data_IF_854966140952
#
_entry.id   IF_854966140952
#
_cell.length_a   1.000
_cell.length_b   1.000
_cell.length_c   1.000
_cell.angle_alpha   90.00
_cell.angle_beta   90.00
_cell.angle_gamma   90.00
#
_symmetry.space_group_name_H-M   'P 1'
#
loop_
_entity.id
_entity.type
_entity.pdbx_description
1 polymer ?
#
# COMPACT_ATOMS: atom_id res chain seq x y z
N UNK A 1 -19.65 13.53 9.12
CA UNK A 1 -18.72 12.68 9.36
C UNK A 1 -17.91 12.33 10.76
N UNK A 2 -18.46 11.65 11.40
CA UNK A 2 -17.88 11.07 12.85
C UNK A 2 -16.52 10.93 12.92
N UNK A 3 -15.55 11.23 13.31
CA UNK A 3 -14.42 11.00 13.69
C UNK A 3 -14.42 10.78 15.10
N UNK A 4 -13.98 9.17 15.60
CA UNK A 4 -13.81 8.66 16.50
C UNK A 4 -12.51 9.29 17.08
N UNK A 5 -12.26 9.98 18.11
CA UNK A 5 -11.74 10.57 19.18
C UNK A 5 -10.57 9.08 19.64
N UNK A 6 -9.15 9.82 19.81
CA UNK A 6 -8.26 8.56 20.17
C UNK A 6 -8.62 8.33 21.35
N UNK A 7 -9.48 9.00 22.27
CA UNK A 7 -9.82 8.64 24.06
C UNK A 7 -10.92 7.11 23.53
N UNK A 8 -11.61 7.16 22.37
CA UNK A 8 -12.22 5.90 22.29
C UNK A 8 -11.83 4.80 21.42
N UNK A 9 -10.27 4.85 21.70
CA UNK A 9 -9.74 3.94 20.99
C UNK A 9 -8.89 3.60 21.57
N UNK A 10 -8.36 1.57 22.08
CA UNK A 10 -7.54 0.86 22.49
C UNK A 10 -7.21 0.11 21.09
N UNK A 11 -6.42 -0.22 21.15
CA UNK A 11 -5.39 -1.23 20.02
C UNK A 11 -6.33 -0.94 18.80
N UNK A 12 -6.69 -0.03 18.11
CA UNK A 12 -7.48 0.65 17.01
C UNK A 12 -8.80 0.28 17.03
N UNK A 13 -9.12 -0.77 17.92
CA UNK A 13 -10.72 -0.95 18.58
C UNK A 13 -11.37 0.08 19.52
N UNK A 14 -12.65 0.12 19.54
CA UNK A 14 -13.48 1.18 20.30
C UNK A 14 -13.45 0.40 21.88
N UNK A 15 -13.31 0.96 22.88
CA UNK A 15 -13.14 0.86 23.88
C UNK A 15 -14.65 0.10 24.46
N UNK A 16 -14.92 -0.84 25.38
CA UNK A 16 -16.09 -1.44 25.73
C UNK A 16 -16.80 -0.80 26.26
N UNK A 17 -16.50 0.28 27.52
CA UNK A 17 -17.30 1.10 27.84
C UNK A 17 -18.16 2.48 26.78
N UNK A 18 -16.69 2.58 25.62
CA UNK A 18 -17.90 3.26 24.43
C UNK A 18 -18.91 2.88 23.97
N UNK A 19 -18.67 1.37 23.62
CA UNK A 19 -19.50 0.31 22.68
C UNK A 19 -20.95 0.22 23.93
N UNK A 20 -20.65 0.11 25.26
CA UNK A 20 -21.67 -0.25 26.11
C UNK A 20 -23.17 1.35 25.82
N UNK A 21 -22.02 1.86 25.56
CA UNK A 21 -22.48 3.57 25.40
C UNK A 21 -23.58 3.87 24.22
N UNK A 22 -23.37 2.88 23.15
CA UNK A 22 -24.10 2.80 21.62
C UNK A 22 -25.53 2.15 22.35
N UNK A 23 -26.31 2.97 22.63
CA UNK A 23 -27.76 2.49 23.26
C UNK A 23 -28.29 2.19 22.07
N UNK A 24 -28.68 1.06 21.59
CA UNK A 24 -29.59 0.88 20.30
C UNK A 24 -30.96 1.59 20.27
N UNK A 25 -30.83 3.03 19.34
CA UNK A 25 -31.49 3.42 19.75
C UNK A 25 -32.76 3.05 18.77
N UNK A 26 -33.87 2.85 19.66
CA UNK A 26 -34.90 1.38 18.75
C UNK A 26 -34.73 1.63 17.63
N UNK A 27 -34.60 0.41 17.08
CA UNK A 27 -34.24 0.26 15.62
C UNK A 27 -35.15 0.83 14.33
N UNK A 28 -34.79 2.19 13.90
CA UNK A 28 -34.98 2.94 13.00
C UNK A 28 -34.58 1.93 11.72
N UNK A 29 -35.57 1.35 11.15
CA UNK A 29 -35.03 0.36 9.70
C UNK A 29 -35.29 1.75 9.00
N UNK A 30 -34.20 2.77 8.64
CA UNK A 30 -34.19 3.48 7.76
C UNK A 30 -33.61 2.85 6.60
N UNK A 31 -34.83 2.69 5.69
CA UNK A 31 -34.34 1.70 4.34
C UNK A 31 -33.44 3.07 3.19
N UNK A 32 -32.05 2.06 3.53
CA UNK A 32 -31.17 2.44 2.60
C UNK A 32 -32.06 2.83 0.97
N UNK A 33 -32.03 4.27 0.55
CA UNK A 33 -32.21 4.39 -1.02
C UNK A 33 -30.79 3.83 -1.43
N UNK A 34 -31.19 3.75 -3.29
CA UNK A 34 -30.26 3.67 -3.98
C UNK A 34 -29.07 4.99 -4.12
N UNK A 35 -29.37 5.74 -3.61
CA UNK A 35 -28.28 6.85 -3.92
C UNK A 35 -27.24 6.15 -2.69
N UNK A 36 -27.74 5.97 -1.44
CA UNK A 36 -27.26 5.40 -0.54
C UNK A 36 -26.16 4.00 -0.69
N UNK A 37 -26.90 2.83 -1.45
CA UNK A 37 -26.49 1.66 -1.68
C UNK A 37 -25.31 2.20 -2.65
N UNK A 38 -25.59 2.87 -3.76
CA UNK A 38 -24.43 3.72 -4.83
C UNK A 38 -23.08 4.15 -4.17
N UNK A 39 -23.09 5.19 -3.27
CA UNK A 39 -22.43 5.71 -2.29
C UNK A 39 -21.82 4.15 -1.62
N UNK A 40 -22.13 3.34 -1.13
CA UNK A 40 -21.35 2.19 -0.65
C UNK A 40 -21.17 1.36 -1.43
N UNK A 41 -20.64 1.37 -2.56
CA UNK A 41 -20.75 0.46 -3.76
C UNK A 41 -19.56 1.02 -4.41
N UNK A 42 -19.28 2.67 -4.60
CA UNK A 42 -18.09 3.01 -4.68
C UNK A 42 -17.02 3.13 -3.98
N UNK A 43 -17.48 3.69 -2.58
CA UNK A 43 -16.55 3.38 -1.43
C UNK A 43 -16.21 2.34 -1.33
N UNK A 44 -16.78 1.09 -1.46
CA UNK A 44 -16.21 -0.45 -1.42
C UNK A 44 -15.08 -0.73 -2.62
N UNK A 45 -15.69 -0.11 -3.65
CA UNK A 45 -14.70 -0.27 -5.04
C UNK A 45 -13.21 0.40 -4.79
N UNK A 46 -13.41 1.63 -4.55
CA UNK A 46 -11.80 1.91 -3.98
C UNK A 46 -11.25 1.45 -2.97
N UNK A 47 -11.98 0.76 -2.12
CA UNK A 47 -11.17 -0.20 -0.66
C UNK A 47 -10.50 -1.39 -1.80
N UNK A 48 -11.81 -1.81 -2.49
CA UNK A 48 -10.84 -3.23 -3.00
C UNK A 48 -9.79 -2.41 -3.81
N UNK A 49 -9.72 -1.82 -4.61
CA UNK A 49 -8.61 -1.36 -5.93
C UNK A 49 -7.34 -0.85 -4.97
N UNK A 50 -7.59 -0.65 -3.50
CA UNK A 50 -6.50 -0.16 -2.71
C UNK A 50 -6.10 -1.84 -1.89
N UNK A 51 -7.03 -2.30 -2.20
CA UNK A 51 -6.36 -3.86 -1.66
C UNK A 51 -5.48 -4.73 -2.60
N UNK A 52 -5.54 -4.73 -4.13
CA UNK A 52 -4.20 -4.78 -4.44
C UNK A 52 -2.98 -4.15 -4.39
N UNK A 53 -2.41 -4.29 -2.96
CA UNK A 53 -1.60 -3.54 -2.71
C UNK A 53 -0.14 -3.97 -3.33
N UNK A 54 -0.05 -3.13 -4.81
CA UNK A 54 1.30 -3.19 -5.63
C UNK A 54 2.33 -2.84 -4.69
N UNK A 55 3.36 -3.76 -4.66
CA UNK A 55 5.12 -3.41 -4.43
C UNK A 55 5.74 -1.88 -5.48
N UNK A 56 5.47 -1.18 -4.52
CA UNK A 56 5.85 0.10 -4.91
C UNK A 56 7.04 1.07 -3.57
N UNK A 57 8.34 0.89 -4.44
CA UNK A 57 9.12 1.34 -3.92
C UNK A 57 9.03 2.97 -3.66
N UNK A 58 8.11 3.32 -4.46
CA UNK A 58 7.80 4.95 -4.51
C UNK A 58 6.79 5.39 -3.45
N UNK A 59 6.13 4.44 -3.05
CA UNK A 59 5.27 4.53 -1.72
C UNK A 59 5.98 4.65 -0.39
N UNK A 60 6.34 5.45 0.40
CA UNK A 60 7.66 5.65 1.44
C UNK A 60 6.48 5.12 2.51
N UNK A 61 5.18 4.70 2.32
CA UNK A 61 4.73 4.30 3.61
C UNK A 61 4.12 2.41 3.33
N UNK A 62 3.94 2.64 1.93
CA UNK A 62 3.41 1.30 1.59
C UNK A 62 4.09 -0.06 2.02
N UNK A 63 5.45 -0.12 2.50
CA UNK A 63 6.18 -1.32 2.32
C UNK A 63 6.94 -0.90 4.59
N UNK A 64 6.66 -1.97 5.26
CA UNK A 64 7.25 -2.25 5.96
C UNK A 64 8.98 -2.18 6.50
N UNK A 65 9.74 -2.03 6.76
CA UNK A 65 11.28 -2.60 7.29
C UNK A 65 11.31 -4.27 6.80
N UNK A 66 10.26 -4.99 7.55
CA UNK A 66 10.59 -6.52 6.80
C UNK A 66 10.00 -6.73 6.14
N UNK A 67 9.44 -5.84 5.05
CA UNK A 67 9.17 -6.28 3.84
C UNK A 67 10.68 -5.62 2.73
N UNK A 68 11.09 -4.50 3.20
CA UNK A 68 12.13 -3.93 2.94
C UNK A 68 13.31 -5.00 2.66
N UNK A 69 13.31 -5.85 4.18
CA UNK A 69 14.32 -6.88 4.02
C UNK A 69 14.54 -7.97 3.40
N UNK A 70 13.16 -8.53 3.42
CA UNK A 70 12.29 -9.35 2.91
C UNK A 70 12.86 -9.50 1.33
N UNK A 71 12.53 -8.37 0.72
CA UNK A 71 12.56 -7.98 -1.04
C UNK A 71 13.84 -7.63 -1.46
N UNK A 72 14.49 -7.18 -0.58
CA UNK A 72 15.71 -6.31 -1.19
C UNK A 72 17.00 -6.04 -0.28
N UNK A 73 17.04 -7.44 0.96
CA UNK A 73 18.31 -7.30 1.73
C UNK A 73 19.08 -6.42 3.03
N UNK A 74 17.99 -5.24 2.49
CA UNK A 74 18.54 -4.01 2.80
C UNK A 74 17.15 -3.32 3.90
N UNK A 75 17.63 -3.03 5.05
CA UNK A 75 16.98 -1.89 5.95
C UNK A 75 15.94 -0.58 5.06
N UNK A 76 14.74 -0.25 5.14
CA UNK A 76 14.41 0.61 4.94
C UNK A 76 15.67 1.97 4.53
N UNK A 77 15.88 2.43 5.64
CA UNK A 77 17.10 3.14 5.85
C UNK A 77 18.22 2.95 4.95
N UNK A 78 18.73 2.32 4.98
CA UNK A 78 20.02 1.80 4.07
C UNK A 78 19.52 1.52 2.67
N UNK A 79 18.31 1.35 2.20
CA UNK A 79 17.86 1.38 0.75
C UNK A 79 17.76 2.42 0.18
N UNK A 80 17.31 3.60 1.06
CA UNK A 80 16.67 5.27 1.17
C UNK A 80 18.36 5.25 1.04
N UNK A 81 19.31 5.28 1.40
CA UNK A 81 20.74 5.98 1.65
C UNK A 81 21.16 5.07 0.18
N UNK A 82 21.17 3.99 -0.23
CA UNK A 82 21.61 3.21 -1.36
C UNK A 82 20.96 4.26 -3.16
N UNK A 83 19.54 4.37 -2.63
CA UNK A 83 19.24 5.01 -4.14
C UNK A 83 19.40 6.67 -3.99
N UNK A 84 19.54 7.00 -2.89
CA UNK A 84 20.16 8.61 -3.00
C UNK A 84 21.49 9.09 -3.34
N UNK A 85 22.78 7.86 -2.76
CA UNK A 85 24.13 7.49 -3.51
C UNK A 85 23.83 7.19 -5.18
N UNK A 86 22.89 6.42 -5.64
CA UNK A 86 22.25 5.80 -7.36
C UNK A 86 22.58 6.81 -7.95
N UNK A 87 21.27 7.69 -7.31
CA UNK A 87 20.86 8.88 -8.03
C UNK A 87 21.38 9.83 -8.49
N UNK A 88 22.36 9.87 -7.52
CA UNK A 88 23.45 11.18 -7.83
C UNK A 88 24.77 10.82 -8.54
N UNK A 89 24.62 9.93 -9.01
CA UNK A 89 25.75 9.34 -9.76
C UNK A 89 25.52 8.93 -11.42
N UNK A 90 24.30 9.93 -12.28
CA UNK A 90 23.94 10.10 -13.27
C UNK A 90 22.79 9.04 -13.64
N UNK A 91 22.33 7.85 -12.99
CA UNK A 91 21.10 7.19 -13.76
C UNK A 91 20.08 7.95 -13.84
N UNK A 92 19.38 8.14 -14.84
CA UNK A 92 18.15 8.87 -15.05
C UNK A 92 17.02 8.07 -15.19
N UNK A 93 15.58 8.33 -14.29
CA UNK A 93 14.34 8.02 -14.53
C UNK A 93 13.63 7.25 -16.10
N UNK A 94 13.71 6.17 -16.11
CA UNK A 94 12.82 5.74 -17.30
C UNK A 94 11.35 6.43 -17.54
N UNK A 95 10.78 6.29 -18.69
CA UNK A 95 9.25 6.47 -18.96
C UNK A 95 8.55 6.45 -18.03
N UNK A 96 8.63 4.89 -17.99
CA UNK A 96 7.68 3.89 -17.09
C UNK A 96 8.13 3.63 -15.57
N UNK A 97 9.31 4.06 -15.33
CA UNK A 97 9.16 3.60 -13.74
C UNK A 97 10.78 5.05 -13.07
N UNK A 98 10.62 5.31 -11.68
CA UNK A 98 11.45 6.12 -11.42
C UNK A 98 12.43 4.78 -10.92
N UNK A 99 13.62 5.31 -10.64
CA UNK A 99 14.97 5.18 -10.30
C UNK A 99 15.04 4.56 -9.37
N UNK A 100 14.16 4.60 -8.61
CA UNK A 100 14.32 4.33 -6.81
C UNK A 100 13.54 2.62 -6.93
N UNK A 101 11.69 2.43 -7.87
CA UNK A 101 11.57 1.91 -8.14
C UNK A 101 12.24 -0.03 -9.03
N UNK A 102 13.00 1.10 -9.86
CA UNK A 102 14.37 0.21 -10.86
C UNK A 102 14.60 -0.33 -10.06
N UNK A 103 15.60 0.34 -9.10
CA UNK A 103 16.73 -0.33 -7.79
C UNK A 103 16.01 -1.79 -7.19
N UNK A 104 14.69 -1.22 -6.64
CA UNK A 104 14.11 -2.10 -5.68
C UNK A 104 13.65 -3.69 -6.53
N UNK A 105 13.29 -3.62 -7.70
CA UNK A 105 12.87 -4.34 -8.53
C UNK A 105 14.25 -5.05 -8.77
N UNK A 106 15.50 -4.77 -9.48
CA UNK A 106 16.73 -5.29 -9.41
C UNK A 106 17.29 -6.20 -8.32
N UNK A 107 17.03 -5.41 -7.08
CA UNK A 107 17.27 -6.18 -5.93
C UNK A 107 16.67 -7.23 -5.20
N UNK A 108 15.29 -7.24 -5.78
CA UNK A 108 14.48 -8.24 -5.66
C UNK A 108 14.65 -9.73 -6.30
N UNK A 109 15.08 -9.27 -7.65
CA UNK A 109 15.49 -9.79 -8.53
C UNK A 109 16.62 -10.73 -8.87
N UNK A 110 17.84 -9.96 -7.89
CA UNK A 110 18.96 -10.66 -7.51
C UNK A 110 19.06 -11.64 -6.38
N UNK A 111 17.93 -11.15 -5.18
CA UNK A 111 17.82 -11.48 -3.63
C UNK A 111 17.33 -12.85 -4.18
N UNK A 112 15.85 -12.85 -4.72
CA UNK A 112 14.77 -13.83 -4.69
C UNK A 112 14.77 -14.94 -6.01
N UNK A 113 15.67 -14.18 -7.17
CA UNK A 113 15.85 -15.09 -7.84
C UNK A 113 14.66 -15.27 -9.09
N UNK A 114 13.38 -13.97 -8.87
CA UNK A 114 12.40 -13.83 -10.23
C UNK A 114 12.46 -13.63 -11.11
N UNK A 115 11.66 -14.17 -11.92
CA UNK A 115 11.53 -14.37 -13.64
C UNK A 115 11.28 -12.44 -13.59
N UNK A 116 11.38 -12.09 -14.79
CA UNK A 116 11.29 -10.92 -15.33
C UNK A 116 9.43 -10.61 -15.26
N UNK A 117 8.92 -11.79 -16.05
CA UNK A 117 7.28 -11.94 -15.84
C UNK A 117 6.78 -11.99 -14.68
N UNK A 118 6.85 -12.56 -13.62
CA UNK A 118 7.12 -12.28 -12.23
C UNK A 118 6.76 -11.19 -11.59
N UNK A 119 7.88 -10.57 -11.63
CA UNK A 119 8.11 -9.04 -11.20
C UNK A 119 7.14 -8.21 -11.74
N UNK A 120 7.29 -8.30 -13.26
CA UNK A 120 6.35 -7.10 -13.71
C UNK A 120 4.58 -7.50 -13.15
N UNK A 121 4.62 -8.83 -12.70
CA UNK A 121 3.16 -8.96 -12.62
C UNK A 121 2.75 -8.03 -11.13
N UNK A 122 4.09 -8.87 -9.80
CA UNK A 122 3.80 -8.14 -8.61
C UNK A 122 4.21 -6.63 -8.32
N UNK A 123 4.91 -6.27 -9.45
CA UNK A 123 5.00 -4.52 -9.40
C UNK A 123 3.96 -3.79 -10.77
N UNK A 124 3.07 -4.59 -11.02
CA UNK A 124 2.22 -4.34 -12.15
C UNK A 124 2.89 -3.15 -13.16
N UNK A 125 3.60 -3.75 -13.56
CA UNK A 125 4.59 -2.69 -15.04
C UNK A 125 3.58 -2.81 -16.09
N UNK A 126 3.60 -1.84 -16.85
CA UNK A 126 2.42 -1.60 -17.98
C UNK A 126 3.39 -2.92 -19.09
N UNK A 127 4.58 -3.13 -18.93
CA UNK A 127 5.44 -3.71 -20.39
C UNK A 127 5.56 -5.00 -19.82
N UNK A 128 5.62 -6.48 -20.21
CA UNK A 128 5.33 -7.38 -19.56
C UNK A 128 6.61 -8.13 -20.07
N UNK A 129 7.34 -7.21 -21.30
CA UNK A 129 8.82 -7.51 -21.84
C UNK A 129 9.70 -7.02 -21.51
N UNK A 130 9.82 -6.19 -20.70
CA UNK A 130 10.89 -4.76 -20.59
C UNK A 130 11.57 -4.63 -19.24
N UNK A 131 12.13 -6.09 -18.81
CA UNK A 131 13.16 -5.93 -17.55
C UNK A 131 14.43 -6.39 -18.07
N UNK A 132 14.98 -5.82 -19.34
CA UNK A 132 16.84 -5.93 -19.21
C UNK A 132 16.89 -5.21 -18.34
#
# INVERSE_FOLDING_TARGET
GARCCSDHLVNHQLKQEAIDQIKPVSIRQEELNSADVQLLLNKSQIILENQNKKFNFDDLLGLTDDEYRLLTSLSKDDFNKFVKTVSSSGIRNSSNRSIRTAIGIYLCKIRLGLSNRLLACMFQLPDKKTVS
#
